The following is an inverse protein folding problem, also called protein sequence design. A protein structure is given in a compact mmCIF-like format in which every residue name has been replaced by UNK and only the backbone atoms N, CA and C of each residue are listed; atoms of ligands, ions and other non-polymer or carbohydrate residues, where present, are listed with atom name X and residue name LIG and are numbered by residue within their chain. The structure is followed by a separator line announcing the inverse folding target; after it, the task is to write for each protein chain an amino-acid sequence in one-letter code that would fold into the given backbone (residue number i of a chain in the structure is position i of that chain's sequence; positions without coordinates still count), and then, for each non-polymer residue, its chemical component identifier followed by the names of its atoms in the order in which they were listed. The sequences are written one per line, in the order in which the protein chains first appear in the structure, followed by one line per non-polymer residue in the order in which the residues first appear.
data_IF_693866996019
#
_entry.id   IF_693866996019
#
_cell.length_a   1.000
_cell.length_b   1.000
_cell.length_c   1.000
_cell.angle_alpha   90.00
_cell.angle_beta   90.00
_cell.angle_gamma   90.00
#
_symmetry.space_group_name_H-M   'P 1'
#
loop_
_entity.id
_entity.type
_entity.pdbx_description
1 polymer ?
#
# COMPACT_ATOMS: atom_id res chain seq x y z
N UNK A 1 -56.95 -15.58 -25.38
CA UNK A 1 -57.01 -16.60 -24.34
C UNK A 1 -55.86 -16.13 -23.75
N UNK A 2 -55.59 -16.01 -22.51
CA UNK A 2 -56.53 -15.20 -21.31
C UNK A 2 -55.16 -14.72 -20.47
N UNK A 3 -55.31 -13.40 -20.12
CA UNK A 3 -55.59 -13.09 -18.84
C UNK A 3 -54.68 -13.49 -17.61
N UNK A 4 -53.73 -12.84 -16.77
CA UNK A 4 -53.76 -11.67 -15.99
C UNK A 4 -52.78 -11.81 -15.19
N UNK A 5 -51.98 -10.67 -15.02
CA UNK A 5 -51.93 -9.26 -13.72
C UNK A 5 -51.43 -9.78 -12.41
N UNK A 6 -50.26 -8.84 -12.29
CA UNK A 6 -49.51 -8.85 -10.89
C UNK A 6 -50.65 -8.08 -10.25
N UNK A 7 -50.91 -8.78 -9.07
CA UNK A 7 -52.18 -7.82 -8.12
C UNK A 7 -50.60 -7.55 -6.88
N UNK A 8 -50.43 -6.21 -6.91
CA UNK A 8 -50.15 -5.42 -6.12
C UNK A 8 -51.20 -4.95 -4.78
N UNK A 9 -50.89 -5.50 -3.90
CA UNK A 9 -52.00 -5.19 -2.51
C UNK A 9 -51.38 -4.03 -1.75
N UNK A 10 -51.77 -2.70 -1.71
CA UNK A 10 -51.63 -1.70 -0.66
C UNK A 10 -53.08 -1.34 -0.01
N UNK A 11 -52.74 -0.85 1.16
CA UNK A 11 -53.47 -0.09 2.28
C UNK A 11 -53.74 -0.56 2.88
N UNK A 12 -54.38 -0.20 4.51
CA UNK A 12 -54.43 1.48 4.95
C UNK A 12 -53.86 2.43 5.92
N UNK A 13 -53.72 3.25 5.20
CA UNK A 13 -53.41 4.61 6.42
C UNK A 13 -54.84 5.11 6.63
N UNK A 14 -55.10 4.98 7.67
CA UNK A 14 -56.45 6.01 8.76
C UNK A 14 -55.65 7.41 8.88
N UNK A 15 -56.26 8.28 8.32
CA UNK A 15 -56.28 9.56 9.21
C UNK A 15 -57.16 9.30 10.34
N UNK A 16 -56.84 10.04 11.47
CA UNK A 16 -58.31 10.69 12.81
C UNK A 16 -57.23 12.38 13.15
N UNK A 17 -58.14 13.41 12.49
CA UNK A 17 -57.87 14.87 13.26
C UNK A 17 -58.85 14.83 14.05
N UNK A 18 -58.39 15.89 14.92
CA UNK A 18 -59.27 16.01 15.73
C UNK A 18 -58.41 16.79 16.65
N UNK A 19 -58.53 18.69 16.60
CA UNK A 19 -58.07 19.64 17.50
C UNK A 19 -58.42 19.39 18.89
N UNK A 20 -57.75 20.01 20.33
CA UNK A 20 -57.82 20.85 20.78
C UNK A 20 -56.93 21.18 21.67
N UNK A 21 -56.64 22.62 22.00
CA UNK A 21 -55.84 23.46 22.64
C UNK A 21 -56.28 23.30 23.92
N UNK A 22 -54.84 22.80 24.21
CA UNK A 22 -54.80 23.62 26.00
C UNK A 22 -53.41 24.10 26.49
N UNK A 23 -52.83 25.10 26.44
CA UNK A 23 -52.09 26.16 27.13
C UNK A 23 -51.15 25.36 28.17
N UNK A 24 -50.03 26.31 28.15
CA UNK A 24 -48.92 26.57 28.63
C UNK A 24 -48.02 25.85 29.85
N UNK A 25 -46.94 25.13 29.20
CA UNK A 25 -45.93 24.45 30.08
C UNK A 25 -44.29 24.63 29.75
N UNK A 26 -43.82 26.04 30.41
CA UNK A 26 -42.10 26.52 30.15
C UNK A 26 -41.08 24.71 30.33
N UNK A 27 -40.98 24.03 29.59
CA UNK A 27 -39.38 23.49 29.78
C UNK A 27 -38.65 23.46 28.65
N UNK A 28 -37.17 24.12 28.68
CA UNK A 28 -36.27 24.48 28.27
C UNK A 28 -35.67 23.39 27.53
N UNK A 29 -35.20 23.89 26.13
CA UNK A 29 -34.87 23.33 24.86
C UNK A 29 -33.29 23.30 25.27
N UNK A 30 -32.69 21.79 25.67
CA UNK A 30 -31.06 21.77 26.09
C UNK A 30 -30.50 22.37 24.25
N UNK A 31 -29.95 23.02 24.53
CA UNK A 31 -29.00 23.80 23.27
C UNK A 31 -28.58 22.66 22.53
N UNK A 32 -28.65 22.77 21.82
CA UNK A 32 -27.73 22.23 20.25
C UNK A 32 -26.16 22.16 20.37
N UNK A 33 -25.44 21.33 21.46
CA UNK A 33 -24.40 20.93 21.41
C UNK A 33 -23.78 20.48 20.39
N UNK A 34 -22.42 21.39 19.56
CA UNK A 34 -21.73 21.15 18.48
C UNK A 34 -21.75 19.92 17.50
N UNK A 35 -21.52 20.23 16.41
CA UNK A 35 -21.45 19.68 15.54
C UNK A 35 -20.79 18.38 15.68
N UNK A 36 -21.53 17.15 15.61
CA UNK A 36 -20.91 15.83 16.00
C UNK A 36 -20.24 15.76 14.43
N UNK A 37 -18.91 16.13 14.43
CA UNK A 37 -17.99 14.74 13.24
C UNK A 37 -18.62 14.00 13.63
N UNK A 38 -18.63 13.02 12.50
CA UNK A 38 -19.29 11.31 12.79
C UNK A 38 -17.74 11.00 13.00
N UNK A 39 -17.98 9.69 14.28
CA UNK A 39 -16.87 9.24 15.11
C UNK A 39 -15.63 8.94 14.35
N UNK A 40 -16.25 8.37 13.07
CA UNK A 40 -15.70 7.96 11.73
C UNK A 40 -14.72 8.57 11.06
N UNK A 41 -15.43 9.71 10.61
CA UNK A 41 -13.98 10.58 10.26
C UNK A 41 -13.12 11.29 10.82
N UNK A 42 -12.96 10.99 12.35
CA UNK A 42 -11.67 11.30 12.99
C UNK A 42 -10.71 10.19 12.78
N UNK A 43 -11.20 9.16 12.61
CA UNK A 43 -10.28 8.43 12.00
C UNK A 43 -9.49 8.64 10.69
N UNK A 44 -9.86 9.30 9.55
CA UNK A 44 -9.72 9.28 8.60
C UNK A 44 -8.67 10.27 8.60
N UNK A 45 -7.82 10.33 7.66
CA UNK A 45 -6.92 11.49 7.43
C UNK A 45 -7.42 12.98 7.33
N UNK A 46 -7.46 14.44 7.73
CA UNK A 46 -7.83 15.57 7.16
C UNK A 46 -7.48 16.26 6.13
N UNK A 47 -6.90 15.67 5.45
CA UNK A 47 -6.59 15.67 4.44
C UNK A 47 -6.11 14.40 2.82
N UNK A 48 -6.68 15.01 1.88
CA UNK A 48 -6.29 13.91 1.06
C UNK A 48 -5.40 13.84 -0.50
N UNK A 49 -4.62 15.31 -0.18
CA UNK A 49 -3.51 15.45 -0.89
C UNK A 49 -2.24 16.36 -0.15
N UNK A 50 -1.11 15.62 -0.54
CA UNK A 50 0.32 16.42 -0.15
C UNK A 50 0.49 18.12 -0.21
N UNK A 51 0.69 18.75 0.41
CA UNK A 51 0.86 20.15 0.47
C UNK A 51 1.82 20.64 0.22
N UNK A 52 2.46 20.15 1.40
CA UNK A 52 3.98 20.17 1.32
C UNK A 52 5.21 19.71 0.23
N UNK A 53 6.13 20.60 0.06
CA UNK A 53 7.00 20.09 -1.23
C UNK A 53 7.91 18.93 -0.62
N UNK A 54 8.35 19.07 0.94
CA UNK A 54 8.83 17.64 1.42
C UNK A 54 8.23 16.15 1.12
N UNK A 55 6.97 16.21 1.70
CA UNK A 55 6.21 15.43 1.48
C UNK A 55 6.14 14.81 0.19
N UNK A 56 5.73 15.70 -0.64
CA UNK A 56 5.82 15.42 -2.34
C UNK A 56 6.86 15.05 -3.14
N UNK A 57 7.62 15.46 -2.33
CA UNK A 57 9.55 14.80 -2.68
C UNK A 57 9.97 13.31 -2.15
N UNK A 58 9.46 13.24 -0.88
CA UNK A 58 9.76 11.68 -0.53
C UNK A 58 8.73 10.71 -1.52
N UNK A 59 7.57 11.18 -1.55
CA UNK A 59 6.88 10.02 -2.36
C UNK A 59 7.61 10.38 -3.97
N UNK A 60 7.70 11.71 -4.33
CA UNK A 60 8.53 11.67 -6.01
C UNK A 60 10.00 10.15 -5.96
N UNK A 61 10.76 10.49 -4.87
CA UNK A 61 11.90 9.45 -4.70
C UNK A 61 11.47 8.06 -4.73
N UNK A 62 9.80 7.43 -4.28
CA UNK A 62 9.91 6.66 -4.03
C UNK A 62 9.11 6.03 -5.50
N UNK A 63 8.45 6.63 -6.19
CA UNK A 63 7.78 6.72 -7.24
C UNK A 63 8.99 6.45 -8.38
N UNK A 64 9.79 7.49 -8.32
CA UNK A 64 11.48 7.13 -9.17
C UNK A 64 12.28 5.81 -8.85
N UNK A 65 12.35 5.54 -7.42
CA UNK A 65 12.62 4.33 -7.39
C UNK A 65 11.89 2.82 -7.46
N UNK A 66 10.63 3.01 -7.75
CA UNK A 66 9.46 1.95 -8.66
C UNK A 66 10.15 1.65 -9.75
N UNK A 67 10.21 3.10 -10.63
CA UNK A 67 10.06 3.19 -11.80
C UNK A 67 11.60 2.56 -12.34
N UNK A 68 12.51 2.82 -11.63
CA UNK A 68 13.65 2.16 -12.03
C UNK A 68 13.91 0.73 -11.64
N UNK A 69 13.82 0.23 -10.51
CA UNK A 69 13.42 -0.93 -10.75
C UNK A 69 12.94 -1.84 -11.49
N UNK A 70 11.33 -1.18 -11.83
CA UNK A 70 10.34 -1.80 -12.85
C UNK A 70 11.57 -2.16 -14.45
N UNK A 71 12.36 -1.29 -14.43
CA UNK A 71 12.83 -1.08 -16.03
C UNK A 71 13.73 -2.03 -15.69
N UNK A 72 14.48 -2.10 -14.51
CA UNK A 72 15.94 -2.58 -14.42
C UNK A 72 15.62 -4.25 -14.78
N UNK A 73 14.15 -4.69 -13.70
CA UNK A 73 13.87 -6.22 -13.83
C UNK A 73 13.33 -6.43 -14.89
N UNK A 74 13.34 -5.86 -16.24
CA UNK A 74 12.90 -6.13 -17.01
C UNK A 74 14.36 -6.19 -18.14
N UNK A 75 15.33 -5.97 -17.84
CA UNK A 75 16.56 -5.36 -18.87
C UNK A 75 16.99 -6.97 -19.53
N UNK A 76 16.62 -8.00 -18.65
CA UNK A 76 17.61 -9.46 -19.04
C UNK A 76 16.76 -9.94 -20.30
N UNK A 77 14.98 -9.63 -19.90
CA UNK A 77 13.93 -10.43 -21.09
C UNK A 77 14.34 -9.30 -21.97
N UNK A 78 14.20 -8.07 -22.24
CA UNK A 78 14.37 -7.11 -23.12
C UNK A 78 15.82 -7.81 -24.18
N UNK A 79 16.41 -7.85 -23.84
CA UNK A 79 17.73 -8.04 -24.65
C UNK A 79 17.14 -9.21 -25.32
N UNK A 80 16.44 -10.47 -25.27
CA UNK A 80 16.33 -11.27 -25.63
C UNK A 80 15.25 -11.42 -26.65
N UNK A 81 14.58 -9.94 -26.58
CA UNK A 81 13.47 -9.64 -27.84
C UNK A 81 13.73 -8.24 -28.21
N UNK A 82 14.75 -7.89 -28.43
CA UNK A 82 15.09 -6.44 -28.61
C UNK A 82 14.51 -5.97 -29.98
N UNK A 83 14.90 -7.19 -31.34
CA UNK A 83 13.79 -7.20 -32.49
C UNK A 83 12.48 -6.61 -32.75
N UNK A 84 12.11 -7.06 -31.63
CA UNK A 84 10.15 -7.15 -31.52
C UNK A 84 9.87 -5.65 -31.11
N UNK A 85 10.92 -4.98 -30.32
CA UNK A 85 11.27 -3.49 -29.89
C UNK A 85 11.68 -2.23 -30.63
N UNK A 86 12.84 -2.80 -31.88
CA UNK A 86 13.90 -2.15 -32.65
C UNK A 86 12.48 -0.92 -32.74
N UNK A 87 12.04 -0.77 -33.12
CA UNK A 87 10.98 0.29 -34.12
C UNK A 87 10.82 1.48 -32.51
N UNK A 88 10.82 1.16 -31.49
CA UNK A 88 10.60 2.03 -30.69
C UNK A 88 11.59 2.40 -29.59
N UNK A 89 12.61 1.62 -29.28
CA UNK A 89 13.63 1.75 -28.83
C UNK A 89 14.74 2.53 -29.32
N UNK A 90 14.53 2.12 -30.78
CA UNK A 90 15.96 3.34 -31.13
C UNK A 90 17.17 2.60 -31.23
N UNK A 91 18.01 3.05 -31.76
CA UNK A 91 19.31 2.56 -32.11
C UNK A 91 20.33 2.60 -30.86
N UNK A 92 19.98 3.96 -30.57
CA UNK A 92 21.20 4.05 -29.04
C UNK A 92 20.83 3.53 -28.26
N UNK A 93 19.22 3.51 -27.57
CA UNK A 93 18.68 2.72 -26.48
C UNK A 93 19.09 1.09 -26.43
N UNK A 94 19.29 0.56 -28.15
CA UNK A 94 19.62 -0.76 -28.31
C UNK A 94 20.89 -1.21 -28.12
N UNK A 95 21.56 -0.55 -28.84
CA UNK A 95 23.38 -0.62 -28.45
C UNK A 95 23.54 -0.25 -27.18
N UNK A 96 23.23 0.26 -26.60
CA UNK A 96 23.02 0.68 -24.95
C UNK A 96 22.80 -0.96 -23.98
N UNK A 97 22.02 -1.63 -24.51
CA UNK A 97 21.07 -2.42 -23.44
C UNK A 97 22.07 -4.07 -24.68
N UNK A 98 22.64 -4.57 -25.46
CA UNK A 98 23.28 -4.58 -25.80
C UNK A 98 24.95 -4.69 -24.99
N UNK A 99 25.46 -3.76 -25.13
CA UNK A 99 26.48 -3.38 -24.20
C UNK A 99 26.44 -3.89 -22.55
N UNK A 100 25.49 -3.80 -22.03
CA UNK A 100 25.25 -3.92 -20.67
C UNK A 100 25.40 -5.51 -20.68
N UNK A 101 24.31 -6.19 -21.52
CA UNK A 101 24.75 -7.34 -21.68
C UNK A 101 25.98 -8.53 -22.22
N UNK A 102 26.66 -7.54 -22.74
CA UNK A 102 28.07 -8.12 -22.85
C UNK A 102 28.98 -7.50 -21.48
N UNK A 103 28.97 -6.55 -20.99
CA UNK A 103 29.12 -5.95 -19.47
C UNK A 103 28.98 -7.39 -18.35
N UNK A 104 27.79 -7.09 -18.76
CA UNK A 104 27.12 -8.69 -17.53
C UNK A 104 27.47 -10.14 -17.94
N UNK A 105 27.59 -10.11 -18.69
CA UNK A 105 27.65 -11.48 -19.41
C UNK A 105 29.78 -11.72 -18.99
N UNK A 106 30.14 -10.85 -19.08
CA UNK A 106 31.85 -10.77 -18.51
C UNK A 106 32.05 -11.06 -17.11
N UNK A 107 31.30 -9.63 -16.73
CA UNK A 107 31.55 -10.01 -15.21
C UNK A 107 30.93 -11.30 -14.64
N UNK A 108 29.93 -12.58 -14.89
CA UNK A 108 30.02 -13.30 -14.79
C UNK A 108 30.81 -14.68 -15.21
N UNK A 109 31.54 -14.16 -16.38
CA UNK A 109 32.67 -15.29 -16.54
C UNK A 109 33.67 -14.89 -15.98
N UNK A 110 34.20 -13.51 -15.41
CA UNK A 110 35.10 -12.93 -14.61
C UNK A 110 34.63 -14.00 -13.03
N UNK A 111 33.37 -13.61 -12.33
CA UNK A 111 33.21 -13.92 -11.16
C UNK A 111 32.97 -15.92 -10.75
N UNK A 112 32.88 -16.54 -12.03
CA UNK A 112 32.89 -18.01 -12.30
C UNK A 112 34.74 -18.46 -12.83
N UNK A 113 35.54 -17.41 -13.35
CA UNK A 113 36.37 -18.11 -13.02
C UNK A 113 37.49 -17.89 -11.38
N UNK A 114 37.29 -16.48 -10.88
CA UNK A 114 37.68 -16.19 -9.38
C UNK A 114 37.02 -17.06 -8.60
N UNK A 115 36.12 -17.36 -8.59
CA UNK A 115 34.93 -19.11 -7.83
C UNK A 115 35.67 -19.89 -8.13
N UNK A 116 36.06 -20.39 -9.15
CA UNK A 116 37.02 -21.80 -9.49
C UNK A 116 38.63 -21.84 -8.92
N UNK A 117 39.18 -20.53 -9.28
CA UNK A 117 40.57 -20.23 -8.86
C UNK A 117 40.24 -20.33 -6.90
N UNK A 118 39.24 -20.38 -6.12
CA UNK A 118 38.87 -20.50 -5.05
C UNK A 118 38.98 -18.97 -4.19
N UNK A 119 39.17 -18.14 -4.83
CA UNK A 119 39.64 -16.59 -4.88
C UNK A 119 38.23 -15.77 -4.06
N UNK A 120 36.75 -16.00 -4.27
CA UNK A 120 35.56 -15.88 -3.66
C UNK A 120 35.53 -17.21 -2.67
N UNK A 121 35.04 -16.45 -1.42
CA UNK A 121 34.62 -17.17 -0.68
C UNK A 121 32.88 -16.90 -0.34
N UNK A 122 32.26 -18.29 -0.49
CA UNK A 122 30.33 -17.69 -0.26
C UNK A 122 29.88 -17.49 1.08
N UNK A 123 30.45 -17.63 2.11
CA UNK A 123 30.76 -18.06 3.30
C UNK A 123 28.92 -16.93 4.03
N UNK A 124 29.60 -15.63 3.86
CA UNK A 124 29.02 -14.77 4.47
C UNK A 124 28.03 -13.85 3.96
N UNK A 125 27.42 -13.98 2.42
CA UNK A 125 26.78 -13.03 1.63
C UNK A 125 28.03 -11.44 1.67
N UNK A 126 28.74 -10.97 2.37
CA UNK A 126 29.42 -10.45 1.72
C UNK A 126 31.18 -11.10 0.79
N UNK A 127 30.81 -11.51 -0.21
CA UNK A 127 32.04 -12.15 -1.21
C UNK A 127 33.22 -11.76 -0.97
N UNK A 128 34.16 -11.85 0.20
CA UNK A 128 35.45 -11.48 0.31
C UNK A 128 35.92 -11.57 -0.42
N UNK A 129 36.83 -11.10 -1.32
CA UNK A 129 37.71 -11.57 -2.73
C UNK A 129 38.97 -11.83 -1.53
N UNK A 130 39.60 -13.16 -1.52
CA UNK A 130 40.81 -13.45 -1.09
C UNK A 130 41.78 -13.06 -2.67
N UNK A 131 41.42 -12.33 -3.25
CA UNK A 131 42.66 -12.38 -3.91
C UNK A 131 43.68 -11.21 -3.77
N UNK A 132 44.35 -11.26 -4.97
CA UNK A 132 46.00 -10.11 -5.16
C UNK A 132 45.10 -8.90 -5.43
N UNK A 133 45.85 -7.86 -5.39
CA UNK A 133 45.60 -6.29 -5.46
C UNK A 133 44.69 -5.84 -6.65
N UNK A 134 45.46 -6.41 -7.97
CA UNK A 134 44.84 -6.84 -8.94
C UNK A 134 43.72 -7.20 -9.84
N UNK A 135 43.52 -8.29 -9.08
CA UNK A 135 42.25 -9.03 -9.20
C UNK A 135 41.02 -8.55 -8.79
N UNK A 136 41.30 -7.62 -7.50
CA UNK A 136 40.15 -6.70 -6.61
C UNK A 136 40.18 -5.70 -7.55
N UNK A 137 41.08 -4.75 -8.16
CA UNK A 137 41.31 -3.78 -8.64
C UNK A 137 40.27 -4.24 -10.21
N UNK A 138 40.76 -5.45 -10.91
CA UNK A 138 39.75 -5.90 -11.69
C UNK A 138 38.41 -5.76 -11.63
N UNK A 139 37.98 -6.90 -10.75
CA UNK A 139 36.28 -6.88 -10.34
C UNK A 139 35.86 -5.50 -10.15
N UNK A 140 36.44 -4.69 -9.52
CA UNK A 140 35.60 -2.98 -9.14
C UNK A 140 35.60 -2.58 -9.93
N UNK A 141 36.55 -2.76 -11.34
CA UNK A 141 36.42 -1.93 -12.71
C UNK A 141 35.13 -2.55 -13.61
N UNK A 142 35.02 -3.86 -13.66
CA UNK A 142 34.25 -4.24 -14.16
C UNK A 142 32.42 -4.09 -13.58
N UNK A 143 32.79 -4.04 -11.99
CA UNK A 143 31.55 -3.74 -11.07
C UNK A 143 31.32 -2.24 -11.30
N UNK A 144 31.85 -1.40 -11.77
CA UNK A 144 31.38 -0.02 -12.17
C UNK A 144 31.24 0.21 -13.89
N UNK A 145 31.68 -0.67 -14.53
CA UNK A 145 31.27 -0.92 -15.60
C UNK A 145 29.87 -0.97 -16.19
N UNK A 146 29.12 -1.67 -15.46
CA UNK A 146 27.82 -2.91 -15.08
C UNK A 146 27.06 -2.01 -14.34
N UNK A 147 27.53 -1.10 -13.26
CA UNK A 147 27.04 0.01 -12.56
C UNK A 147 26.41 1.26 -13.85
N UNK A 148 27.27 1.48 -14.36
CA UNK A 148 27.53 2.54 -15.34
C UNK A 148 26.64 2.24 -16.48
N UNK A 149 26.88 1.44 -17.07
CA UNK A 149 25.98 1.13 -17.98
C UNK A 149 23.99 1.11 -17.49
N UNK A 150 23.73 0.35 -16.74
CA UNK A 150 22.63 0.30 -15.79
C UNK A 150 21.99 2.32 -15.78
N UNK A 151 23.32 3.05 -15.38
CA UNK A 151 22.78 4.15 -14.89
C UNK A 151 22.24 4.99 -16.68
N UNK A 152 22.64 4.56 -17.41
CA UNK A 152 22.88 5.10 -19.00
C UNK A 152 21.56 4.70 -19.39
N UNK A 153 21.51 3.30 -19.57
CA UNK A 153 20.16 2.77 -19.76
C UNK A 153 19.04 3.13 -19.00
N UNK A 154 18.96 3.83 -17.80
CA UNK A 154 17.87 4.59 -17.31
C UNK A 154 17.54 5.54 -17.52
N UNK A 155 19.28 6.09 -18.03
CA UNK A 155 19.02 8.11 -18.11
C UNK A 155 17.78 7.88 -19.90
N UNK A 156 18.64 6.99 -20.41
CA UNK A 156 17.87 6.73 -21.99
C UNK A 156 16.21 6.60 -21.73
N UNK A 157 15.96 5.23 -21.08
CA UNK A 157 14.48 5.81 -20.46
C UNK A 157 14.00 6.86 -20.05
N UNK A 158 14.33 7.24 -18.87
CA UNK A 158 13.68 8.79 -18.65
C UNK A 158 13.78 9.53 -19.45
N UNK A 159 14.71 9.62 -20.60
CA UNK A 159 14.35 10.37 -21.38
C UNK A 159 13.08 10.20 -23.02
N UNK A 160 12.98 8.95 -22.94
CA UNK A 160 12.03 8.29 -23.36
C UNK A 160 10.70 7.89 -22.97
N UNK A 161 9.91 8.23 -22.53
CA UNK A 161 8.76 7.97 -22.32
C UNK A 161 7.92 6.68 -22.64
N UNK A 162 8.24 6.87 -24.03
CA UNK A 162 7.42 5.54 -24.81
C UNK A 162 7.84 4.29 -24.51
N UNK A 163 9.26 4.35 -25.58
CA UNK A 163 9.89 2.99 -24.94
C UNK A 163 9.87 2.78 -23.57
N UNK A 164 9.87 3.44 -22.25
CA UNK A 164 9.83 2.85 -21.02
C UNK A 164 8.53 2.19 -21.11
N UNK A 165 7.43 2.75 -21.36
CA UNK A 165 6.37 1.95 -21.62
C UNK A 165 6.17 0.74 -22.27
N UNK A 166 6.71 0.94 -23.45
CA UNK A 166 6.64 -0.26 -24.05
C UNK A 166 7.15 -1.57 -23.57
N UNK A 167 8.34 -0.87 -22.62
CA UNK A 167 9.05 -2.28 -21.81
C UNK A 167 8.11 -3.06 -20.84
N UNK A 168 7.27 -1.40 -19.83
CA UNK A 168 6.43 -2.00 -18.96
C UNK A 168 5.05 -2.66 -19.25
N UNK A 169 5.08 -2.78 -20.57
CA UNK A 169 3.86 -3.83 -21.19
C UNK A 169 4.68 -5.01 -21.32
N UNK A 170 5.80 -5.46 -21.29
CA UNK A 170 6.22 -6.75 -21.03
C UNK A 170 6.40 -7.18 -19.43
N UNK A 171 5.63 -6.58 -18.51
CA UNK A 171 5.81 -6.91 -17.37
C UNK A 171 5.46 -8.33 -16.63
N UNK A 172 4.67 -9.00 -17.74
CA UNK A 172 4.40 -10.43 -17.35
C UNK A 172 6.20 -11.37 -17.71
N UNK A 173 6.70 -10.84 -18.17
CA UNK A 173 8.10 -11.42 -18.44
C UNK A 173 8.63 -11.66 -17.16
N UNK A 174 8.27 -10.68 -16.03
CA UNK A 174 9.49 -10.38 -14.89
C UNK A 174 9.54 -11.75 -13.68
N UNK A 175 10.71 -12.35 -13.45
CA UNK A 175 10.59 -13.36 -12.18
C UNK A 175 9.74 -12.44 -11.17
N UNK A 176 9.07 -13.77 -10.06
CA UNK A 176 8.36 -13.92 -9.10
C UNK A 176 9.10 -12.92 -8.05
N UNK A 177 10.23 -13.22 -7.78
CA UNK A 177 10.65 -12.17 -6.84
C UNK A 177 10.75 -10.77 -7.03
N UNK A 178 11.30 -10.28 -8.05
CA UNK A 178 11.12 -8.69 -8.73
C UNK A 178 9.80 -8.52 -8.61
N UNK A 179 8.88 -9.12 -8.82
CA UNK A 179 7.27 -8.97 -8.59
C UNK A 179 6.72 -8.71 -7.45
N UNK A 180 6.97 -9.58 -6.36
CA UNK A 180 6.76 -9.39 -4.96
C UNK A 180 7.21 -8.09 -4.26
N UNK A 181 8.48 -8.09 -4.91
CA UNK A 181 9.28 -6.89 -4.86
C UNK A 181 8.65 -4.90 -4.74
N UNK A 182 8.65 -5.54 -6.14
CA UNK A 182 7.85 -4.36 -6.68
C UNK A 182 6.36 -3.70 -5.98
N UNK A 183 5.67 -5.15 -5.86
CA UNK A 183 4.14 -5.02 -5.28
C UNK A 183 4.62 -4.66 -4.05
N UNK A 184 5.20 -5.02 -3.17
CA UNK A 184 5.55 -4.74 -1.84
C UNK A 184 6.50 -2.89 -1.72
N UNK A 185 7.15 -2.42 -2.58
CA UNK A 185 7.31 -1.24 -2.87
C UNK A 185 6.12 -0.38 -2.93
N UNK A 186 5.13 -0.59 -4.20
CA UNK A 186 3.88 -0.13 -4.18
C UNK A 186 2.84 0.43 -3.12
N UNK A 187 3.07 -1.05 -1.84
CA UNK A 187 2.11 -1.31 -1.19
C UNK A 187 2.45 0.04 0.03
N UNK A 188 3.90 -0.22 0.42
CA UNK A 188 4.51 0.44 1.23
C UNK A 188 4.64 1.81 0.57
N UNK A 189 4.62 2.40 -0.51
CA UNK A 189 4.19 3.66 -0.75
C UNK A 189 2.86 4.41 -1.12
N UNK A 190 1.83 3.13 -0.62
CA UNK A 190 0.19 3.53 -0.37
C UNK A 190 0.60 3.76 1.13
N UNK A 191 1.48 2.95 2.04
CA UNK A 191 1.13 3.51 3.26
C UNK A 191 2.10 4.71 3.55
N UNK A 192 3.04 5.14 3.28
CA UNK A 192 3.73 6.38 3.02
C UNK A 192 2.62 7.59 2.82
N UNK A 193 1.85 7.49 2.01
CA UNK A 193 1.19 8.91 1.35
C UNK A 193 0.53 8.99 2.62
N UNK A 194 -0.43 7.76 2.87
CA UNK A 194 -1.19 7.94 3.87
C UNK A 194 -0.85 8.64 5.21
N UNK A 195 0.66 7.87 5.79
CA UNK A 195 1.21 8.30 6.75
C UNK A 195 1.52 9.98 6.81
N UNK A 196 1.78 10.46 5.58
CA UNK A 196 2.24 11.91 5.55
C UNK A 196 1.19 12.83 5.24
N UNK A 197 0.06 12.59 5.07
CA UNK A 197 -1.39 13.27 4.90
C UNK A 197 -1.87 13.05 6.39
N UNK A 198 -1.79 12.07 7.50
CA UNK A 198 -1.58 12.72 8.93
C UNK A 198 -0.84 13.66 9.28
N UNK A 199 -0.92 14.81 10.44
CA UNK A 199 -0.48 15.41 10.74
C UNK A 199 -0.16 14.97 12.33
N UNK A 200 1.06 15.24 13.30
CA UNK A 200 1.59 14.91 14.10
C UNK A 200 0.25 14.68 15.55
N UNK A 201 -0.36 16.61 15.37
CA UNK A 201 -1.62 16.61 16.20
C UNK A 201 -2.82 15.53 15.74
N UNK A 202 -3.28 15.33 14.88
CA UNK A 202 -4.10 14.49 14.14
C UNK A 202 -4.02 13.22 14.88
N UNK A 203 -2.84 12.34 14.67
CA UNK A 203 -2.12 11.35 14.98
C UNK A 203 -2.42 11.25 16.21
N UNK A 204 -1.93 12.11 17.73
CA UNK A 204 -2.39 12.24 18.87
C UNK A 204 -4.16 12.41 18.92
N UNK A 205 -4.78 13.37 18.14
CA UNK A 205 -6.10 13.18 18.88
C UNK A 205 -6.93 11.76 18.04
N UNK A 206 -6.51 10.87 17.30
CA UNK A 206 -7.03 9.61 17.13
C UNK A 206 -6.13 8.46 18.02
N UNK A 207 -5.13 9.21 18.83
CA UNK A 207 -4.87 8.11 19.75
C UNK A 207 -5.80 8.11 20.65
N UNK A 208 -5.75 9.39 21.12
CA UNK A 208 -6.75 9.89 22.35
C UNK A 208 -8.21 9.59 22.45
N UNK A 209 -9.10 9.36 20.94
CA UNK A 209 -9.81 8.83 20.71
C UNK A 209 -10.09 7.68 20.89
N UNK A 210 -9.33 6.64 20.71
CA UNK A 210 -9.41 5.00 20.59
C UNK A 210 -9.59 4.62 22.08
N UNK A 211 -8.33 5.39 23.08
CA UNK A 211 -8.50 4.98 24.47
C UNK A 211 -9.82 5.34 25.15
N UNK A 212 -10.23 6.45 24.61
CA UNK A 212 -11.62 6.82 25.37
C UNK A 212 -12.55 5.73 24.85
N UNK A 213 -13.21 5.38 23.62
CA UNK A 213 -13.54 4.63 23.30
C UNK A 213 -13.44 2.77 23.60
N UNK A 214 -12.23 2.56 24.16
CA UNK A 214 -11.66 1.26 24.60
C UNK A 214 -11.97 1.43 26.23
N UNK A 215 -12.20 2.55 26.49
CA UNK A 215 -12.22 2.91 28.27
C UNK A 215 -14.00 2.63 28.54
N UNK A 216 -14.77 3.06 27.59
CA UNK A 216 -16.15 3.09 27.02
C UNK A 216 -16.68 2.14 27.37
N UNK A 217 -16.05 1.04 25.99
CA UNK A 217 -16.39 -0.45 25.85
C UNK A 217 -16.14 -1.43 26.67
N UNK A 218 -15.20 -0.87 27.65
CA UNK A 218 -15.37 -1.82 29.30
C UNK A 218 -15.73 -1.29 30.06
N UNK A 219 -15.82 -0.34 29.91
CA UNK A 219 -16.94 0.10 31.03
C UNK A 219 -18.55 -0.29 30.72
N UNK A 220 -18.69 -0.38 29.54
CA UNK A 220 -19.96 -0.87 29.08
C UNK A 220 -20.07 -2.22 29.01
N UNK A 221 -19.02 -2.98 29.19
CA UNK A 221 -19.23 -4.46 28.90
C UNK A 221 -18.94 -4.90 30.30
N UNK A 222 -18.43 -4.49 31.46
CA UNK A 222 -18.49 -4.64 32.58
C UNK A 222 -20.08 -4.11 33.53
N UNK A 223 -20.58 -3.21 33.03
CA UNK A 223 -22.10 -3.25 32.88
C UNK A 223 -22.58 -4.22 32.36
N UNK A 224 -23.06 -4.52 31.46
CA UNK A 224 -23.56 -5.47 30.80
C UNK A 224 -23.47 -7.47 31.38
N UNK A 225 -22.13 -7.57 31.93
CA UNK A 225 -22.06 -8.24 32.47
C UNK A 225 -22.93 -8.33 33.93
N UNK A 226 -22.78 -7.04 34.73
CA UNK A 226 -23.31 -6.87 35.72
C UNK A 226 -24.62 -6.95 35.82
N UNK A 227 -25.59 -6.40 34.86
CA UNK A 227 -26.71 -6.47 34.34
C UNK A 227 -27.20 -8.35 34.34
N UNK A 228 -26.21 -8.93 33.44
CA UNK A 228 -26.53 -10.15 33.46
C UNK A 228 -26.90 -10.97 34.45
N UNK A 229 -25.69 -10.95 35.29
CA UNK A 229 -25.87 -11.18 36.36
C UNK A 229 -27.30 -11.46 37.35
N UNK A 230 -27.42 -9.95 37.54
CA UNK A 230 -28.98 -9.60 38.27
C UNK A 230 -30.00 -10.17 37.13
N UNK A 231 -30.11 -9.99 36.48
CA UNK A 231 -31.05 -10.56 35.74
C UNK A 231 -30.74 -12.19 36.00
N UNK A 232 -30.07 -13.32 35.77
CA UNK A 232 -29.79 -14.30 36.10
C UNK A 232 -30.46 -15.13 37.68
N UNK A 233 -29.95 -13.92 38.43
CA UNK A 233 -30.32 -14.33 39.43
C UNK A 233 -31.28 -14.09 39.79
N UNK A 234 -32.17 -13.13 39.33
CA UNK A 234 -33.67 -12.68 39.62
C UNK A 234 -34.73 -13.94 38.59
N UNK A 235 -34.15 -14.08 37.17
CA UNK A 235 -34.66 -15.49 36.67
C UNK A 235 -34.87 -16.93 37.91
N UNK A 236 -33.61 -16.79 38.28
CA UNK A 236 -33.10 -18.22 39.64
C UNK A 236 -34.75 -18.21 40.28
N UNK A 237 -34.68 -16.47 41.38
CA UNK A 237 -35.64 -16.56 42.35
C UNK A 237 -36.63 -16.77 41.95
N UNK A 238 -37.31 -16.25 40.86
CA UNK A 238 -38.69 -16.34 40.14
C UNK A 238 -38.92 -17.90 40.15
N UNK A 239 -38.14 -18.60 39.46
CA UNK A 239 -38.45 -20.21 39.00
C UNK A 239 -37.83 -20.98 40.56
N UNK A 240 -37.69 -20.90 41.48
CA UNK A 240 -37.64 -21.27 42.51
C UNK A 240 -38.90 -20.98 43.41
N UNK A 241 -39.67 -19.86 43.51
CA UNK A 241 -41.09 -19.47 43.91
C UNK A 241 -41.86 -20.06 43.23
N UNK A 242 -41.64 -20.73 42.19
CA UNK A 242 -42.65 -21.53 41.30
C UNK A 242 -42.63 -22.86 41.81
N UNK A 243 -41.36 -23.35 41.94
CA UNK A 243 -41.68 -24.68 42.65
C UNK A 243 -42.14 -25.05 43.79
N UNK A 244 -42.57 -24.35 44.67
CA UNK A 244 -42.88 -24.22 46.12
C UNK A 244 -44.43 -24.17 45.73
#
# INVERSE_FOLDING_TARGET
MATEVATMLQLPYESTDSSSKSSVGHRQTPKKSAIKTSPLKLLDPGRSKLTTVETKRIISVLDEAIFKIELISLTSHITEFLDGLSTILGSELQGTLKEHERLSNNMVALLTQLQREGLLKQEDGRGDLVGTEEQIRHLQLHQQAVKSSIRNILRLFQADPLASQAVRDEAYARDLSSEIFIKGLSEFRGFLFEKLLTSPLEEQEKIQFMEEISLRDKKNTETIAALEAELATAIQSRDDEVRW
#
